data_IF_464729289815
#
_entry.id   IF_464729289815
#
_cell.length_a   1.000
_cell.length_b   1.000
_cell.length_c   1.000
_cell.angle_alpha   90.00
_cell.angle_beta   90.00
_cell.angle_gamma   90.00
#
_symmetry.space_group_name_H-M   'P 1'
#
loop_
_entity.id
_entity.type
_entity.pdbx_description
1 polymer ?
#
# COMPACT_ATOMS: atom_id res chain seq x y z
N UNK A 1 36.35 -0.24 14.58
CA UNK A 1 35.56 -0.41 15.71
C UNK A 1 36.03 -2.63 16.11
N UNK A 2 36.12 -2.84 17.05
CA UNK A 2 36.42 -3.81 17.41
C UNK A 2 35.12 -4.71 17.16
N UNK A 3 33.44 -3.99 17.75
CA UNK A 3 32.47 -4.83 17.76
C UNK A 3 31.64 -3.69 16.73
N UNK A 4 30.98 -4.22 15.74
CA UNK A 4 30.21 -3.33 14.68
C UNK A 4 29.07 -4.05 14.04
N UNK A 5 28.10 -3.94 14.24
CA UNK A 5 27.07 -4.40 13.46
C UNK A 5 26.43 -3.33 12.56
N UNK A 6 26.08 -3.82 11.12
CA UNK A 6 25.26 -3.11 10.15
C UNK A 6 24.16 -3.79 9.55
N UNK A 7 22.88 -2.76 9.60
CA UNK A 7 21.79 -3.09 9.12
C UNK A 7 21.66 -2.96 7.49
N UNK A 8 21.49 -4.28 6.97
CA UNK A 8 21.23 -4.65 6.02
C UNK A 8 19.98 -4.06 5.24
N UNK A 9 18.69 -4.97 5.71
CA UNK A 9 17.80 -5.10 5.71
C UNK A 9 16.62 -5.26 6.65
N UNK A 10 15.41 -4.56 6.84
CA UNK A 10 14.36 -5.33 7.46
C UNK A 10 13.05 -5.31 6.80
N UNK A 11 12.10 -6.08 7.76
CA UNK A 11 10.87 -6.71 7.33
C UNK A 11 9.89 -6.93 7.85
N UNK A 12 8.42 -6.19 7.70
CA UNK A 12 7.54 -6.63 8.51
C UNK A 12 6.47 -7.65 8.03
N UNK A 13 6.33 -7.73 6.83
CA UNK A 13 5.55 -7.88 5.52
C UNK A 13 5.10 -9.43 6.04
N UNK A 14 5.62 -10.52 6.89
CA UNK A 14 5.14 -11.35 7.21
C UNK A 14 4.81 -12.49 5.69
N UNK A 15 4.81 -12.25 4.33
CA UNK A 15 4.45 -12.65 3.36
C UNK A 15 5.52 -12.54 2.28
N UNK A 16 6.23 -12.06 2.34
CA UNK A 16 7.93 -11.83 1.58
C UNK A 16 8.89 -12.05 2.47
N UNK A 17 8.86 -13.04 3.23
CA UNK A 17 10.22 -13.36 3.91
C UNK A 17 11.00 -13.54 3.33
N UNK A 18 12.53 -12.60 3.41
CA UNK A 18 13.47 -12.67 2.73
C UNK A 18 13.87 -12.36 1.62
N UNK A 19 13.16 -11.15 1.31
CA UNK A 19 13.21 -10.28 -0.18
C UNK A 19 13.73 -9.34 0.94
N UNK A 20 15.11 -8.96 -0.08
CA UNK A 20 16.29 -8.01 0.50
C UNK A 20 15.73 -6.62 -0.49
N UNK A 21 15.79 -5.71 -0.30
CA UNK A 21 15.34 -4.16 -0.73
C UNK A 21 16.63 -4.04 -0.95
N UNK A 22 17.38 -3.70 -1.98
CA UNK A 22 19.12 -3.17 -1.68
C UNK A 22 18.77 -1.80 -1.96
N UNK A 23 17.45 -1.37 -2.29
CA UNK A 23 17.03 0.49 -3.21
C UNK A 23 16.17 1.01 -2.13
N UNK A 24 16.45 0.30 -0.97
CA UNK A 24 15.22 1.11 0.23
C UNK A 24 13.95 -0.04 0.62
N UNK A 25 13.19 0.66 1.49
CA UNK A 25 12.13 -0.22 2.11
C UNK A 25 11.79 -1.13 0.60
N UNK A 26 11.70 -1.80 0.79
CA UNK A 26 10.23 -2.53 -0.26
C UNK A 26 8.67 -1.90 0.26
N UNK A 27 7.99 -1.38 -0.52
CA UNK A 27 6.92 -1.06 -0.29
C UNK A 27 5.43 -2.00 -0.30
N UNK A 28 5.18 -3.09 1.47
CA UNK A 28 4.63 -3.94 1.28
C UNK A 28 3.11 -2.69 1.86
N UNK A 29 2.06 -4.04 2.50
CA UNK A 29 0.82 -3.30 2.45
C UNK A 29 0.85 -2.01 4.09
N UNK A 30 1.12 -1.15 3.23
CA UNK A 30 1.58 0.42 4.07
C UNK A 30 0.10 0.99 5.15
N UNK A 31 -0.97 0.41 4.26
CA UNK A 31 -2.53 0.41 4.08
C UNK A 31 -2.91 -0.81 4.35
N UNK A 32 -3.59 -1.34 5.58
CA UNK A 32 -3.97 -3.31 5.43
C UNK A 32 -5.04 -3.10 6.72
N UNK A 33 -6.64 -3.84 5.72
CA UNK A 33 -8.18 -3.93 6.54
C UNK A 33 -7.57 -4.83 7.53
N UNK A 34 -8.27 -4.49 8.99
CA UNK A 34 -8.29 -5.79 10.39
C UNK A 34 -8.50 -6.33 10.05
N UNK A 35 -9.10 -6.91 9.08
CA UNK A 35 -9.84 -8.43 9.34
C UNK A 35 -8.59 -8.86 7.98
N UNK A 36 -7.77 -8.64 7.44
CA UNK A 36 -7.00 -9.03 6.82
C UNK A 36 -5.35 -8.96 7.49
N UNK A 37 -5.01 -8.58 8.60
CA UNK A 37 -4.48 -8.04 9.83
C UNK A 37 -4.44 -8.87 10.63
N UNK A 38 -5.83 -9.49 10.92
CA UNK A 38 -5.73 -10.66 11.72
C UNK A 38 -5.90 -11.45 11.31
N UNK A 39 -6.22 -12.16 9.85
CA UNK A 39 -5.62 -13.80 9.50
C UNK A 39 -3.93 -13.80 8.81
N UNK A 40 -3.44 -12.79 8.73
CA UNK A 40 -2.22 -12.45 8.58
C UNK A 40 -1.35 -11.62 9.47
N UNK A 41 -1.06 -11.71 10.69
CA UNK A 41 -0.50 -11.00 11.31
C UNK A 41 0.80 -10.60 10.75
N UNK A 42 1.50 -9.26 11.29
CA UNK A 42 2.96 -9.12 10.93
C UNK A 42 4.39 -9.85 11.40
N UNK A 43 4.90 -10.41 10.83
CA UNK A 43 6.17 -10.64 11.14
C UNK A 43 7.29 -9.68 11.29
N UNK A 44 8.16 -10.36 11.73
CA UNK A 44 8.91 -8.88 11.82
C UNK A 44 10.69 -9.66 11.35
N UNK A 45 11.45 -9.62 10.21
CA UNK A 45 12.75 -9.71 9.83
C UNK A 45 13.76 -9.01 9.67
N UNK A 46 15.09 -9.39 9.87
CA UNK A 46 15.93 -7.99 9.85
C UNK A 46 17.13 -9.17 9.27
N UNK A 47 17.93 -8.40 8.85
CA UNK A 47 19.19 -8.68 7.93
C UNK A 47 20.22 -7.96 8.75
N UNK A 48 21.51 -8.84 9.56
CA UNK A 48 22.23 -8.06 10.43
C UNK A 48 23.82 -8.30 9.76
N UNK A 49 24.47 -7.89 9.92
CA UNK A 49 26.19 -7.92 9.12
C UNK A 49 27.17 -8.04 10.40
N UNK A 50 28.16 -8.47 10.63
CA UNK A 50 29.05 -8.21 11.29
C UNK A 50 29.71 -7.54 10.84
N UNK A 51 30.21 -6.59 10.47
CA UNK A 51 31.25 -5.57 9.92
C UNK A 51 32.75 -5.21 11.39
N UNK A 52 31.91 -6.17 12.30
CA UNK A 52 33.72 -5.42 13.31
C UNK A 52 34.66 -6.27 12.55
N UNK A 53 35.87 -6.35 13.62
CA UNK A 53 37.06 -7.19 13.85
C UNK A 53 37.10 -8.32 14.82
N UNK A 54 35.73 -8.42 15.31
CA UNK A 54 36.02 -9.60 16.32
C UNK A 54 34.46 -10.48 16.01
N UNK A 55 34.26 -12.00 16.44
CA UNK A 55 32.81 -12.51 16.34
C UNK A 55 31.72 -11.55 17.40
N UNK A 56 30.66 -11.59 17.27
CA UNK A 56 29.47 -10.93 18.10
C UNK A 56 28.50 -12.01 18.40
N UNK A 57 28.80 -11.90 19.80
CA UNK A 57 27.89 -12.67 20.47
C UNK A 57 26.73 -12.60 20.71
N UNK A 58 25.96 -13.00 21.15
CA UNK A 58 24.44 -12.72 21.76
C UNK A 58 23.63 -11.78 20.44
N UNK A 59 24.02 -12.18 19.50
CA UNK A 59 23.27 -10.97 18.47
C UNK A 59 21.98 -11.70 17.87
N UNK A 60 21.48 -10.47 18.14
CA UNK A 60 19.82 -10.44 18.08
C UNK A 60 19.21 -9.27 17.14
N UNK A 61 17.87 -9.30 16.47
CA UNK A 61 17.05 -8.51 16.19
C UNK A 61 16.47 -7.93 17.23
N UNK A 62 15.65 -6.60 17.22
CA UNK A 62 14.71 -6.67 18.50
C UNK A 62 13.59 -5.83 17.44
N UNK A 63 12.21 -5.18 17.76
CA UNK A 63 11.45 -5.04 17.23
C UNK A 63 10.11 -4.36 18.22
N UNK A 64 10.10 -3.14 17.67
CA UNK A 64 9.06 -2.46 19.08
C UNK A 64 7.72 -1.83 18.23
N UNK A 65 6.59 -2.18 18.67
CA UNK A 65 5.47 -1.34 17.79
C UNK A 65 4.84 -0.39 18.73
N UNK A 66 4.67 0.83 17.90
CA UNK A 66 4.31 2.05 18.86
C UNK A 66 3.01 2.21 18.08
N UNK A 67 1.80 3.01 18.75
CA UNK A 67 0.68 3.36 18.57
C UNK A 67 0.84 5.16 18.11
N UNK A 68 -0.13 5.58 17.27
CA UNK A 68 -0.21 6.88 16.91
C UNK A 68 0.01 8.29 18.63
N UNK A 69 0.07 7.35 19.82
CA UNK A 69 -0.27 8.18 20.93
C UNK A 69 0.95 7.65 21.93
N UNK A 70 1.87 6.83 21.07
CA UNK A 70 3.35 6.68 21.79
C UNK A 70 3.17 6.00 22.90
N UNK A 71 2.42 4.99 23.01
CA UNK A 71 2.20 3.83 23.42
C UNK A 71 3.01 3.07 22.97
N UNK A 72 3.70 1.91 23.81
CA UNK A 72 4.09 0.72 23.50
C UNK A 72 3.43 -0.66 23.22
N UNK A 73 2.79 -1.08 22.05
CA UNK A 73 1.89 -2.18 22.16
C UNK A 73 2.60 -3.72 21.73
N UNK A 74 3.68 -3.50 21.69
CA UNK A 74 4.17 -4.74 20.97
C UNK A 74 5.37 -4.64 20.80
N UNK A 75 6.37 -5.91 21.60
CA UNK A 75 7.79 -5.66 21.34
C UNK A 75 8.16 -7.38 21.34
N UNK A 76 9.06 -7.91 20.98
CA UNK A 76 9.55 -9.21 20.83
C UNK A 76 11.23 -8.98 19.76
N UNK A 77 11.94 -9.90 20.36
CA UNK A 77 13.37 -10.26 19.43
C UNK A 77 13.65 -12.01 18.62
N UNK A 78 14.28 -11.26 18.33
CA UNK A 78 15.08 -12.86 17.76
C UNK A 78 15.88 -13.50 18.69
N UNK A 79 15.58 -14.94 18.74
CA UNK A 79 16.49 -15.82 19.21
C UNK A 79 18.08 -15.34 19.15
N UNK A 80 19.02 -15.31 20.54
CA UNK A 80 20.17 -14.57 20.21
C UNK A 80 21.10 -15.73 19.30
N UNK A 81 22.08 -15.26 18.50
CA UNK A 81 23.00 -16.06 17.91
C UNK A 81 24.58 -15.51 17.91
N UNK A 82 25.36 -16.30 17.67
CA UNK A 82 26.93 -15.98 17.59
C UNK A 82 26.88 -15.40 15.81
N UNK A 83 27.45 -14.49 15.34
CA UNK A 83 28.08 -14.40 14.16
C UNK A 83 29.37 -14.09 13.89
N UNK A 84 29.79 -14.72 13.00
CA UNK A 84 31.04 -14.68 12.76
C UNK A 84 31.80 -13.67 12.44
N UNK A 85 33.02 -12.80 11.99
CA UNK A 85 33.73 -12.05 11.23
C UNK A 85 33.38 -12.27 9.75
N UNK A 86 32.90 -10.72 9.60
CA UNK A 86 32.06 -10.56 7.76
C UNK A 86 31.47 -11.48 7.87
N UNK A 87 30.47 -12.19 8.25
CA UNK A 87 29.31 -12.65 8.33
C UNK A 87 27.97 -12.02 8.22
N UNK A 88 27.51 -12.46 7.23
CA UNK A 88 25.84 -12.10 7.72
C UNK A 88 24.57 -12.73 7.90
N UNK A 89 23.21 -13.07 8.50
CA UNK A 89 22.13 -13.39 8.95
C UNK A 89 21.25 -13.00 9.22
N UNK A 90 20.09 -13.32 8.64
CA UNK A 90 18.47 -12.96 8.61
C UNK A 90 18.11 -13.42 9.77
N UNK A 91 17.53 -12.51 10.58
CA UNK A 91 16.79 -13.26 12.08
C UNK A 91 15.50 -12.47 12.33
N UNK A 92 14.69 -13.49 12.87
CA UNK A 92 13.40 -13.56 12.68
C UNK A 92 12.63 -13.11 14.38
N UNK A 93 12.02 -12.30 14.57
CA UNK A 93 11.27 -12.53 15.55
C UNK A 93 10.97 -13.42 16.40
N UNK A 94 10.93 -13.38 17.25
CA UNK A 94 10.14 -14.85 17.85
C UNK A 94 8.44 -14.74 17.99
N UNK A 95 7.73 -13.64 17.87
CA UNK A 95 6.77 -13.50 17.64
C UNK A 95 6.06 -13.06 16.75
N UNK A 96 4.79 -12.69 16.47
CA UNK A 96 3.78 -12.27 16.02
C UNK A 96 3.33 -10.80 16.37
N UNK A 97 3.03 -9.88 15.52
CA UNK A 97 1.86 -8.46 15.58
C UNK A 97 0.71 -8.96 15.52
N UNK A 98 -0.33 -9.09 15.56
CA UNK A 98 -1.82 -8.27 15.64
C UNK A 98 -2.36 -7.44 15.28
N UNK A 99 -2.31 -6.12 15.19
CA UNK A 99 -3.02 -5.00 15.60
C UNK A 99 -4.55 -5.24 16.57
N UNK A 100 -4.52 -4.57 17.69
CA UNK A 100 -5.81 -5.39 17.94
C UNK A 100 -7.03 -3.48 17.89
N UNK A 101 -6.17 -2.72 17.09
CA UNK A 101 -7.23 -1.70 16.83
C UNK A 101 -6.66 -1.14 15.01
N UNK A 102 -7.87 -0.43 14.90
CA UNK A 102 -7.44 0.48 13.62
C UNK A 102 -6.05 1.50 14.21
N UNK A 103 -5.76 2.07 13.29
CA UNK A 103 -4.74 2.86 13.52
C UNK A 103 -3.70 3.11 12.78
N UNK A 104 -2.53 4.46 13.09
CA UNK A 104 -0.76 4.18 13.13
C UNK A 104 -0.22 3.44 13.40
N UNK A 105 0.48 2.75 12.97
CA UNK A 105 1.63 1.63 13.99
C UNK A 105 2.78 2.12 13.66
N UNK A 106 3.82 2.47 14.32
CA UNK A 106 5.31 2.92 14.25
C UNK A 106 6.11 1.91 14.47
N UNK A 107 6.80 0.91 13.89
CA UNK A 107 7.37 -0.11 13.96
C UNK A 107 9.11 0.13 13.96
N UNK A 108 9.97 0.25 15.06
CA UNK A 108 10.91 0.47 15.48
C UNK A 108 11.99 -0.50 15.52
N UNK A 109 13.09 -1.14 14.61
CA UNK A 109 13.79 -1.97 14.27
C UNK A 109 15.09 -1.58 14.87
N UNK A 110 15.93 -2.58 16.09
CA UNK A 110 17.21 -2.23 16.18
C UNK A 110 17.79 -4.15 16.06
N UNK A 111 19.17 -3.58 15.66
CA UNK A 111 20.40 -4.93 16.09
C UNK A 111 20.60 -4.63 17.81
N UNK A 112 21.45 -6.03 18.19
CA UNK A 112 21.99 -5.74 19.73
C UNK A 112 22.69 -6.79 19.47
N UNK A 113 23.72 -6.99 20.93
CA UNK A 113 24.26 -7.74 20.69
C UNK A 113 25.86 -8.03 22.30
N UNK A 114 25.50 -9.24 22.79
CA UNK A 114 26.42 -8.85 24.21
C UNK A 114 27.30 -7.56 24.54
N UNK A 115 27.83 -6.91 23.03
CA UNK A 115 29.24 -5.88 23.00
C UNK A 115 28.44 -4.59 22.74
N UNK A 116 27.06 -4.85 21.64
CA UNK A 116 26.01 -3.58 21.44
C UNK A 116 25.05 -3.36 21.91
N UNK A 117 24.68 -2.73 22.49
CA UNK A 117 23.00 -2.57 22.76
C UNK A 117 22.17 -2.11 22.03
N UNK A 118 22.68 -1.39 20.92
CA UNK A 118 21.81 -0.85 19.94
C UNK A 118 22.31 -0.45 18.83
N UNK A 119 21.98 -0.54 17.49
CA UNK A 119 21.95 0.24 16.26
C UNK A 119 21.50 1.20 16.29
N UNK A 120 21.51 1.68 15.37
CA UNK A 120 20.62 3.00 14.66
C UNK A 120 19.14 2.39 15.06
N UNK A 121 18.06 2.91 15.25
CA UNK A 121 16.90 2.54 14.91
C UNK A 121 16.05 2.78 13.49
N UNK A 122 15.92 1.53 12.73
CA UNK A 122 15.15 2.01 11.95
C UNK A 122 13.86 1.93 12.02
N UNK A 123 12.86 2.80 11.34
CA UNK A 123 11.25 2.56 11.32
C UNK A 123 10.56 2.86 10.06
N UNK A 124 9.73 1.69 10.58
CA UNK A 124 8.45 0.98 9.56
C UNK A 124 7.08 2.05 10.10
N UNK A 125 5.99 2.29 8.69
CA UNK A 125 5.07 2.50 9.60
C UNK A 125 3.90 1.35 9.12
N UNK A 126 2.71 0.97 9.54
CA UNK A 126 1.89 0.46 8.70
C UNK A 126 0.68 1.01 9.33
N UNK A 127 -1.03 1.56 8.65
CA UNK A 127 -1.90 1.97 8.63
C UNK A 127 -3.27 0.79 9.05
N UNK A 128 -3.72 0.28 9.86
CA UNK A 128 -4.36 -0.85 10.11
C UNK A 128 -5.99 0.41 9.88
N UNK A 129 -6.49 -0.19 9.07
CA UNK A 129 -8.00 0.71 7.95
C UNK A 129 -9.36 -0.43 8.59
N UNK A 130 -10.36 0.61 8.26
CA UNK A 130 -11.76 -0.12 7.94
C UNK A 130 -11.39 -1.39 7.03
N UNK A 131 -11.35 -0.51 5.86
CA UNK A 131 -11.23 -1.07 4.61
C UNK A 131 -10.59 -1.44 3.16
N UNK A 132 -9.53 -0.03 3.47
CA UNK A 132 -8.17 -0.13 2.68
C UNK A 132 -7.28 -0.69 2.65
N UNK A 133 -7.21 -0.98 1.39
CA UNK A 133 -5.85 -1.84 1.62
C UNK A 133 -4.78 -1.64 0.43
N UNK A 134 -3.49 -0.83 0.94
CA UNK A 134 -2.91 -0.49 -0.26
C UNK A 134 -1.56 -0.12 -0.02
N UNK A 135 -0.85 -0.62 -0.72
CA UNK A 135 0.78 -0.94 -1.24
C UNK A 135 1.75 0.56 -0.80
N UNK A 136 1.29 1.86 -1.00
CA UNK A 136 1.44 3.08 -0.95
C UNK A 136 2.06 3.49 0.10
N UNK A 137 2.81 4.67 0.12
CA UNK A 137 3.18 5.26 1.55
C UNK A 137 2.80 6.37 1.68
N UNK A 138 1.32 7.15 0.94
CA UNK A 138 0.96 8.08 0.35
C UNK A 138 1.66 9.79 0.65
N UNK A 139 2.92 9.41 -0.06
CA UNK A 139 3.73 10.43 -0.15
C UNK A 139 4.10 10.36 -1.65
N UNK A 140 3.42 11.08 -2.77
CA UNK A 140 3.97 10.96 -4.29
C UNK A 140 5.23 11.23 -4.84
N UNK A 141 6.10 10.51 -5.17
CA UNK A 141 7.70 10.24 -6.49
C UNK A 141 7.78 10.61 -7.96
N UNK A 142 6.42 10.73 -8.21
CA UNK A 142 6.38 10.77 -9.82
C UNK A 142 4.94 10.53 -10.25
N UNK A 143 4.98 9.89 -11.21
CA UNK A 143 3.50 9.84 -11.84
C UNK A 143 4.20 8.61 -13.39
N UNK A 144 2.83 7.63 -13.38
CA UNK A 144 2.80 6.63 -15.04
C UNK A 144 1.47 7.34 -15.49
N UNK A 145 2.03 7.36 -17.02
CA UNK A 145 0.96 8.34 -17.81
C UNK A 145 -0.04 7.02 -18.10
N UNK A 146 -1.28 6.91 -18.35
CA UNK A 146 -1.83 5.86 -18.77
C UNK A 146 -2.57 5.91 -19.80
N UNK A 147 -3.60 7.29 -19.72
CA UNK A 147 -3.79 7.83 -21.12
C UNK A 147 -3.37 8.29 -22.12
N UNK A 148 -2.58 7.73 -22.77
CA UNK A 148 -1.65 8.00 -24.02
C UNK A 148 -1.72 8.09 -25.48
N UNK A 149 -0.58 8.63 -26.01
CA UNK A 149 -1.26 8.39 -27.74
C UNK A 149 -0.80 7.17 -28.51
N UNK A 150 0.04 6.17 -27.46
CA UNK A 150 0.42 5.30 -28.04
C UNK A 150 -0.52 3.73 -27.37
N UNK A 151 -1.83 4.08 -26.77
CA UNK A 151 -2.58 2.91 -26.66
C UNK A 151 -3.13 3.20 -25.10
N UNK A 152 -3.91 3.20 -24.59
CA UNK A 152 -4.53 2.70 -23.18
C UNK A 152 -3.56 1.86 -22.66
N UNK A 153 -2.71 1.86 -21.69
CA UNK A 153 -1.82 1.12 -20.58
C UNK A 153 -3.37 1.07 -19.64
N UNK A 154 -3.32 -0.44 -18.84
CA UNK A 154 -3.30 -0.89 -17.43
C UNK A 154 -2.08 -0.54 -16.34
N UNK A 155 -2.37 -0.05 -15.50
CA UNK A 155 -1.59 0.61 -14.05
C UNK A 155 -1.97 -0.03 -13.01
N UNK A 156 -0.63 -1.50 -12.41
CA UNK A 156 -2.06 -2.15 -11.16
C UNK A 156 -1.20 -2.23 -10.20
N UNK A 157 -1.67 -3.03 -9.32
CA UNK A 157 -0.93 -3.90 -8.21
C UNK A 157 -1.30 -4.43 -7.65
N UNK A 158 -0.84 -6.00 -6.82
CA UNK A 158 -1.29 -7.13 -6.86
C UNK A 158 -1.44 -6.90 -5.07
N UNK A 159 -2.80 -8.04 -4.10
CA UNK A 159 -2.63 -7.73 -3.62
C UNK A 159 -3.41 -9.10 -3.15
N UNK A 160 -2.34 -9.62 -1.59
CA UNK A 160 -2.66 -11.33 -1.60
C UNK A 160 -4.01 -10.77 -0.27
N UNK A 161 -5.18 -11.39 -0.42
CA UNK A 161 -6.33 -11.17 0.13
C UNK A 161 -6.13 -12.84 1.20
N UNK A 162 -6.05 -12.75 2.31
CA UNK A 162 -5.83 -13.61 3.24
C UNK A 162 -7.43 -13.91 3.82
N UNK A 163 -8.30 -13.14 4.69
CA UNK A 163 -9.97 -13.64 4.65
C UNK A 163 -10.81 -13.02 3.65
N UNK A 164 -11.69 -14.01 3.56
CA UNK A 164 -12.80 -13.62 2.59
C UNK A 164 -13.48 -12.11 3.06
N UNK A 165 -13.49 -11.54 1.67
CA UNK A 165 -13.97 -10.07 1.91
C UNK A 165 -14.39 -9.42 0.83
N UNK A 166 -15.52 -8.36 0.91
CA UNK A 166 -16.43 -7.89 -0.02
C UNK A 166 -15.40 -6.52 -0.85
N UNK A 167 -14.25 -6.65 -2.20
CA UNK A 167 -14.07 -5.85 -2.74
C UNK A 167 -15.08 -4.49 -3.40
N UNK A 168 -15.40 -3.45 -3.43
CA UNK A 168 -16.06 -2.68 -3.56
C UNK A 168 -16.27 -1.39 -4.43
N UNK A 169 -14.68 -1.11 -4.50
CA UNK A 169 -14.20 -0.19 -4.61
C UNK A 169 -12.26 -0.29 -5.16
N UNK A 170 -11.95 1.00 -6.21
CA UNK A 170 -10.63 0.99 -6.80
C UNK A 170 -10.76 2.87 -6.05
N UNK A 171 -9.59 2.96 -5.44
CA UNK A 171 -8.61 4.22 -5.64
C UNK A 171 -7.86 4.83 -5.71
N UNK A 172 -7.44 5.90 -6.76
CA UNK A 172 -6.61 5.64 -7.74
C UNK A 172 -6.07 7.70 -7.19
N UNK A 173 -4.71 7.31 -7.03
CA UNK A 173 -3.97 9.29 -6.92
C UNK A 173 -3.89 9.48 -8.52
N UNK A 174 -4.68 10.66 -8.38
CA UNK A 174 -4.64 11.25 -10.68
C UNK A 174 -3.33 12.46 -10.49
N UNK A 175 -2.66 12.35 -11.63
CA UNK A 175 -1.79 13.34 -11.23
C UNK A 175 -2.03 14.42 -11.51
N UNK A 176 -1.52 15.34 -11.02
CA UNK A 176 -1.55 16.97 -11.17
C UNK A 176 -2.16 17.27 -12.69
N UNK A 177 -1.12 16.59 -14.06
CA UNK A 177 -0.96 17.63 -14.99
C UNK A 177 -2.53 16.84 -15.49
N UNK A 178 -3.44 15.68 -15.21
CA UNK A 178 -4.35 14.69 -15.90
C UNK A 178 -5.24 15.61 -15.96
N UNK A 179 -5.80 15.46 -17.53
CA UNK A 179 -6.60 16.71 -18.23
C UNK A 179 -7.79 16.26 -17.61
N UNK A 180 -8.55 17.39 -17.48
CA UNK A 180 -10.55 16.99 -17.19
C UNK A 180 -11.03 16.72 -18.10
N UNK A 181 -12.21 15.88 -18.02
CA UNK A 181 -12.28 15.52 -18.95
C UNK A 181 -12.06 14.16 -19.21
N UNK A 182 -11.32 13.79 -19.34
CA UNK A 182 -10.09 11.89 -19.59
C UNK A 182 -10.87 11.10 -19.15
N UNK A 183 -11.40 10.26 -19.64
CA UNK A 183 -11.76 9.16 -19.14
C UNK A 183 -10.58 8.09 -18.45
N UNK A 184 -10.97 7.23 -17.36
CA UNK A 184 -10.50 6.01 -17.10
C UNK A 184 -11.85 5.30 -16.16
N UNK A 185 -11.05 3.87 -16.13
CA UNK A 185 -11.92 2.50 -15.30
C UNK A 185 -11.15 1.96 -14.59
N UNK A 186 -11.56 1.06 -13.71
CA UNK A 186 -10.79 -0.01 -12.92
C UNK A 186 -11.06 -1.15 -13.52
N UNK A 187 -10.09 -2.46 -13.00
CA UNK A 187 -10.73 -3.60 -13.38
C UNK A 187 -9.99 -4.62 -12.28
N UNK A 188 -10.46 -5.06 -11.75
CA UNK A 188 -10.38 -6.40 -10.70
C UNK A 188 -10.06 -7.61 -11.32
N UNK A 189 -8.72 -8.32 -11.61
CA UNK A 189 -8.36 -9.22 -11.92
C UNK A 189 -7.99 -10.76 -10.63
N UNK A 190 -8.73 -11.49 -11.19
CA UNK A 190 -7.91 -13.04 -10.25
C UNK A 190 -6.94 -12.87 -10.43
N UNK A 191 -5.67 -13.43 -10.00
CA UNK A 191 -4.18 -13.42 -10.67
C UNK A 191 -4.28 -15.33 -9.99
N UNK A 192 -4.65 -16.65 -10.95
CA UNK A 192 -3.96 -17.72 -11.05
C UNK A 192 -2.36 -18.13 -11.74
N UNK A 193 -2.03 -18.69 -10.43
CA UNK A 193 -0.09 -18.99 -10.60
C UNK A 193 -0.29 -20.60 -10.72
N UNK A 194 -1.48 -21.23 -10.71
CA UNK A 194 -1.80 -22.51 -10.23
C UNK A 194 -1.03 -23.36 -12.02
N UNK A 195 -1.11 -22.29 -13.07
CA UNK A 195 -0.66 -23.25 -14.32
C UNK A 195 0.93 -22.83 -14.41
N UNK A 196 1.11 -23.10 -15.61
CA UNK A 196 2.62 -22.79 -16.36
C UNK A 196 3.45 -21.81 -16.01
N UNK A 197 2.11 -20.43 -16.32
CA UNK A 197 1.95 -19.06 -16.55
C UNK A 197 1.19 -18.53 -15.50
N UNK A 198 1.63 -17.60 -15.03
CA UNK A 198 0.62 -16.61 -13.86
C UNK A 198 -0.49 -16.43 -15.06
N UNK A 199 -1.73 -16.47 -14.57
CA UNK A 199 -2.85 -15.80 -15.86
C UNK A 199 -3.61 -14.98 -14.73
N UNK A 200 -3.75 -13.77 -15.53
CA UNK A 200 -4.44 -12.66 -14.90
C UNK A 200 -6.33 -12.43 -15.30
N UNK A 201 -7.08 -13.34 -14.83
CA UNK A 201 -8.39 -13.39 -14.97
C UNK A 201 -9.39 -12.42 -14.75
N UNK A 202 -10.20 -11.55 -15.63
CA UNK A 202 -10.53 -10.21 -15.35
C UNK A 202 -12.23 -10.61 -14.63
N UNK A 203 -12.52 -10.35 -13.15
CA UNK A 203 -13.21 -10.97 -13.05
C UNK A 203 -14.37 -9.32 -12.98
N UNK A 204 -14.52 -8.04 -12.51
CA UNK A 204 -15.15 -7.27 -12.91
C UNK A 204 -14.14 -5.80 -13.77
N UNK A 205 -15.54 -5.25 -14.26
CA UNK A 205 -14.74 -3.88 -14.32
C UNK A 205 -15.52 -2.54 -14.30
N UNK A 206 -15.48 -1.58 -13.91
CA UNK A 206 -16.15 -0.43 -13.40
C UNK A 206 -16.60 0.11 -14.75
N UNK A 207 -18.00 0.88 -14.76
CA UNK A 207 -17.88 2.12 -15.52
C UNK A 207 -17.14 3.06 -15.82
N UNK A 208 -16.82 4.20 -16.67
CA UNK A 208 -16.16 4.72 -17.05
C UNK A 208 -16.03 6.25 -16.40
N UNK A 209 -15.22 6.93 -15.71
CA UNK A 209 -14.89 7.66 -14.56
C UNK A 209 -14.45 9.05 -15.35
N UNK A 210 -14.88 10.13 -15.70
CA UNK A 210 -14.84 11.39 -16.15
C UNK A 210 -13.89 12.33 -14.93
N UNK A 211 -12.57 12.18 -15.09
CA UNK A 211 -11.90 13.44 -14.57
C UNK A 211 -12.23 14.53 -14.28
N UNK A 212 -12.45 15.29 -12.89
CA UNK A 212 -13.03 16.36 -12.60
C UNK A 212 -11.80 17.30 -12.22
N UNK A 213 -12.35 18.52 -12.21
CA UNK A 213 -11.13 20.36 -11.80
C UNK A 213 -10.44 19.51 -10.85
N UNK A 214 -11.12 18.62 -9.55
CA UNK A 214 -11.16 18.69 -8.30
C UNK A 214 -9.84 17.14 -7.98
N UNK A 215 -10.01 16.59 -9.18
CA UNK A 215 -9.21 15.38 -9.29
C UNK A 215 -8.16 15.02 -9.32
N UNK A 216 -7.32 16.26 -9.75
CA UNK A 216 -6.32 16.69 -10.35
C UNK A 216 -5.08 16.77 -8.69
N UNK A 217 -3.98 15.84 -8.52
CA UNK A 217 -3.17 15.69 -7.10
C UNK A 217 -4.30 15.59 -6.07
N UNK A 218 -5.14 14.46 -6.32
CA UNK A 218 -6.00 14.21 -5.53
C UNK A 218 -6.23 12.19 -5.50
N UNK A 219 -6.55 12.30 -4.65
CA UNK A 219 -7.30 10.82 -4.61
C UNK A 219 -9.50 10.91 -5.39
N UNK A 220 -9.00 9.19 -5.98
CA UNK A 220 -10.30 9.41 -6.62
C UNK A 220 -10.78 8.28 -6.55
N UNK A 221 -11.72 7.75 -5.98
CA UNK A 221 -12.96 6.46 -5.91
C UNK A 221 -13.44 6.00 -6.68
N UNK A 222 -13.55 4.56 -7.16
CA UNK A 222 -14.62 4.47 -8.58
C UNK A 222 -15.20 2.66 -8.09
N UNK A 223 -16.20 3.08 -7.71
CA UNK A 223 -17.18 1.81 -7.40
C UNK A 223 -17.24 0.83 -8.67
N UNK A 224 -16.92 -0.64 -8.20
CA UNK A 224 -17.49 -1.79 -9.00
C UNK A 224 -18.69 -1.96 -9.29
N UNK A 225 -19.29 -2.52 -10.53
CA UNK A 225 -20.86 -2.64 -10.95
C UNK A 225 -21.62 -2.88 -9.95
N UNK A 226 -20.78 -4.11 -8.91
CA UNK A 226 -21.14 -4.90 -8.07
C UNK A 226 -20.50 -5.47 -6.90
N UNK A 227 -20.79 -5.64 -5.99
CA UNK A 227 -19.65 -5.85 -4.81
C UNK A 227 -19.13 -7.41 -5.06
N UNK A 228 -18.09 -7.84 -5.00
CA UNK A 228 -17.31 -8.56 -5.19
C UNK A 228 -16.80 -9.48 -4.09
N UNK A 229 -17.24 -10.63 -3.73
CA UNK A 229 -17.03 -11.34 -3.32
C UNK A 229 -15.47 -11.88 -3.15
N UNK A 230 -14.51 -11.37 -2.36
CA UNK A 230 -12.80 -12.30 -2.63
C UNK A 230 -12.71 -13.44 -1.78
N UNK A 231 -12.49 -14.75 -1.87
CA UNK A 231 -12.10 -15.82 -0.85
C UNK A 231 -10.38 -15.34 -0.71
N UNK A 232 -9.80 -16.15 0.24
CA UNK A 232 -8.18 -15.94 0.33
C UNK A 232 -7.85 -16.51 -1.07
N UNK A 233 -6.97 -15.18 -1.67
CA UNK A 233 -6.19 -15.56 -2.88
C UNK A 233 -5.41 -14.91 -3.20
N UNK A 234 -4.73 -14.35 -4.16
CA UNK A 234 -3.93 -13.27 -5.12
C UNK A 234 -5.23 -12.28 -6.09
N UNK A 235 -4.85 -11.15 -6.00
CA UNK A 235 -6.28 -10.20 -6.59
C UNK A 235 -5.32 -9.64 -7.22
N UNK A 236 -5.58 -8.95 -7.86
CA UNK A 236 -5.18 -7.20 -8.67
C UNK A 236 -6.04 -6.57 -9.18
N UNK A 237 -5.83 -5.27 -8.75
CA UNK A 237 -6.49 -4.23 -9.25
C UNK A 237 -5.61 -3.11 -10.32
N UNK A 238 -6.13 -2.87 -11.24
CA UNK A 238 -5.47 -1.96 -12.21
C UNK A 238 -6.74 -0.63 -12.68
N UNK A 239 -5.71 0.57 -12.90
CA UNK A 239 -6.37 1.81 -13.49
C UNK A 239 -6.26 1.80 -15.00
N UNK A 240 -7.31 1.76 -16.00
CA UNK A 240 -6.73 1.33 -17.28
C UNK A 240 -7.35 3.06 -17.71
N UNK A 241 -7.00 3.12 -19.07
CA UNK A 241 -7.02 4.40 -19.83
C UNK A 241 -7.26 3.96 -21.52
N UNK A 242 -8.00 5.11 -22.29
CA UNK A 242 -7.96 4.69 -23.51
C UNK A 242 -6.73 5.19 -24.52
N UNK A 243 -6.80 4.88 -25.60
CA UNK A 243 -6.00 5.58 -27.01
C UNK A 243 -6.72 6.52 -27.10
N UNK A 244 -5.69 7.97 -26.88
CA UNK A 244 -6.03 9.27 -27.00
C UNK A 244 -4.44 10.26 -27.60
N UNK A 245 -4.84 10.88 -28.85
CA UNK A 245 -3.96 11.55 -29.51
C UNK A 245 -2.96 12.52 -28.60
N UNK A 246 -3.28 12.98 -27.32
CA UNK A 246 -2.44 13.35 -26.52
C UNK A 246 -2.39 12.80 -24.97
N UNK A 247 -1.64 12.69 -24.36
CA UNK A 247 -1.50 11.98 -22.94
C UNK A 247 -2.72 12.83 -22.29
N UNK A 248 -3.41 12.36 -22.13
CA UNK A 248 -4.51 12.38 -20.97
C UNK A 248 -4.42 12.30 -19.42
N UNK A 249 -4.00 11.42 -18.62
CA UNK A 249 -4.08 11.57 -17.45
C UNK A 249 -3.09 10.59 -17.05
N UNK A 250 -2.51 10.19 -15.60
CA UNK A 250 -1.22 9.80 -14.88
C UNK A 250 -1.63 9.50 -13.63
N UNK A 251 -1.65 8.37 -13.08
CA UNK A 251 -1.85 7.75 -11.63
C UNK A 251 -0.43 8.14 -11.16
N UNK A 252 0.03 8.97 -9.46
CA UNK A 252 0.76 8.95 -9.43
C UNK A 252 1.36 7.60 -8.46
N UNK A 253 2.83 7.70 -8.36
CA UNK A 253 3.55 6.58 -7.71
C UNK A 253 4.50 6.79 -6.78
N UNK A 254 4.48 6.12 -5.60
CA UNK A 254 4.95 5.99 -4.38
C UNK A 254 6.00 4.88 -3.64
N UNK A 255 7.01 5.51 -3.78
CA UNK A 255 8.45 4.28 -3.20
C UNK A 255 8.59 3.15 -4.43
N UNK A 256 9.16 2.14 -3.74
CA UNK A 256 9.67 1.40 -4.70
C UNK A 256 8.70 -0.06 -4.36
N UNK A 257 7.87 -0.45 -5.61
CA UNK A 257 7.99 -2.03 -5.01
C UNK A 257 8.58 -3.39 -5.79
N UNK A 258 8.36 -4.23 -5.11
CA UNK A 258 8.71 -5.28 -4.71
C UNK A 258 8.24 -6.10 -6.25
N UNK A 259 9.45 -6.58 -6.88
CA UNK A 259 9.33 -7.81 -7.89
C UNK A 259 8.01 -8.30 -7.90
N UNK A 260 7.29 -8.09 -9.11
CA UNK A 260 6.14 -8.40 -10.14
C UNK A 260 5.35 -7.94 -9.04
N UNK A 261 5.10 -7.43 -7.96
CA UNK A 261 3.68 -6.88 -7.71
C UNK A 261 2.67 -5.60 -8.08
N UNK A 262 4.11 -4.86 -8.55
CA UNK A 262 3.22 -4.15 -9.22
C UNK A 262 3.32 -3.61 -11.28
N UNK A 263 2.48 -3.71 -11.49
CA UNK A 263 2.32 -4.26 -12.66
C UNK A 263 1.90 -3.22 -14.07
N UNK A 264 2.43 -3.08 -15.03
CA UNK A 264 2.16 -2.43 -16.06
C UNK A 264 1.06 -3.35 -17.50
N UNK A 265 -0.16 -2.80 -18.17
CA UNK A 265 -0.47 -3.76 -19.35
C UNK A 265 -0.15 -2.74 -20.40
N UNK A 266 0.71 -3.72 -20.89
CA UNK A 266 1.10 -3.38 -22.92
C UNK A 266 0.37 -3.75 -23.68
N UNK A 267 -0.67 -3.20 -24.29
CA UNK A 267 -1.70 -3.69 -25.11
C UNK A 267 -1.56 -3.93 -26.84
N UNK A 268 -0.06 -3.31 -26.60
CA UNK A 268 0.47 -3.65 -28.32
C UNK A 268 0.46 -2.74 -29.65
N UNK A 269 -0.46 -1.65 -28.82
CA UNK A 269 -1.12 -0.46 -29.80
C UNK A 269 0.24 0.78 -29.96
N UNK A 270 1.10 0.48 -30.22
CA UNK A 270 1.97 1.40 -30.89
C UNK A 270 3.38 1.80 -29.86
N UNK A 271 3.09 1.63 -28.84
CA UNK A 271 4.56 2.10 -27.40
C UNK A 271 4.99 0.72 -27.07
N UNK A 272 5.57 0.19 -27.50
CA UNK A 272 6.54 -1.09 -27.05
C UNK A 272 7.12 -0.46 -25.88
N UNK A 273 6.49 -0.54 -24.20
CA UNK A 273 6.94 -0.93 -23.12
C UNK A 273 8.57 -1.41 -23.20
N UNK A 274 8.90 -2.60 -23.72
CA UNK A 274 9.28 -3.42 -23.77
C UNK A 274 10.09 -4.41 -25.11
N UNK A 275 10.83 -3.87 -26.08
CA UNK A 275 11.33 -4.14 -26.98
C UNK A 275 11.09 -5.59 -27.35
N UNK A 276 11.78 -6.27 -26.10
CA UNK A 276 12.00 -7.41 -26.45
C UNK A 276 10.88 -8.54 -25.77
N UNK A 277 9.60 -8.28 -25.90
CA UNK A 277 8.60 -8.62 -25.44
C UNK A 277 7.77 -8.42 -26.74
N UNK A 278 6.26 -9.54 -27.11
CA UNK A 278 5.33 -9.28 -28.21
C UNK A 278 4.04 -9.05 -27.15
N UNK A 279 3.62 -7.86 -27.62
CA UNK A 279 2.65 -7.43 -26.59
C UNK A 279 1.18 -8.07 -27.06
N UNK A 280 0.07 -8.43 -26.58
CA UNK A 280 -0.22 -8.03 -25.34
C UNK A 280 0.61 -8.76 -24.25
N UNK A 281 1.13 -8.20 -23.63
CA UNK A 281 1.58 -8.38 -22.02
C UNK A 281 1.42 -7.55 -21.07
N UNK A 282 1.81 -8.13 -19.71
CA UNK A 282 1.79 -7.43 -18.48
C UNK A 282 3.41 -7.55 -18.11
N UNK A 283 4.29 -6.66 -17.80
CA UNK A 283 5.08 -6.10 -17.37
C UNK A 283 5.48 -5.56 -16.03
N UNK A 284 5.96 -6.12 -14.87
CA UNK A 284 6.16 -5.41 -13.82
C UNK A 284 6.91 -4.02 -13.92
N UNK A 285 6.95 -3.19 -12.81
CA UNK A 285 7.76 -2.34 -12.48
C UNK A 285 8.23 -1.87 -11.36
N UNK A 286 9.41 -1.16 -11.26
CA UNK A 286 9.95 -0.70 -9.65
C UNK A 286 9.31 -0.12 -8.80
N UNK A 287 8.40 0.79 -9.29
CA UNK A 287 7.91 1.75 -8.63
C UNK A 287 6.09 1.42 -7.80
N UNK A 288 5.51 1.79 -7.15
CA UNK A 288 4.63 1.80 -6.38
C UNK A 288 3.27 2.32 -6.83
N UNK A 289 2.36 1.87 -7.96
CA UNK A 289 1.25 2.80 -8.07
C UNK A 289 0.31 3.28 -7.05
N UNK A 290 -0.13 4.45 -6.79
CA UNK A 290 -0.86 4.82 -5.90
C UNK A 290 -2.39 4.44 -6.48
N UNK A 291 -2.55 3.35 -5.97
CA UNK A 291 -3.71 1.94 -6.37
C UNK A 291 -3.98 1.40 -4.82
N UNK A 292 -5.70 1.33 -4.40
CA UNK A 292 -5.91 0.96 -3.30
C UNK A 292 -7.06 0.02 -3.63
N UNK A 293 -7.26 -0.75 -3.19
CA UNK A 293 -8.38 -1.92 -3.42
C UNK A 293 -9.35 -1.57 -1.99
N UNK A 294 -10.30 -1.35 -2.19
CA UNK A 294 -11.12 -0.85 -0.81
C UNK A 294 -11.99 -2.28 -0.38
N UNK A 295 -12.69 -2.48 0.41
CA UNK A 295 -13.40 -3.40 0.99
C UNK A 295 -14.49 -2.97 1.36
N UNK A 296 -15.81 -3.70 1.73
CA UNK A 296 -16.61 -4.05 2.95
C UNK A 296 -18.23 -2.90 2.21
N UNK A 297 -19.22 -2.60 2.72
CA UNK A 297 -20.11 -2.56 2.20
C UNK A 297 -20.05 -0.93 1.19
N UNK A 298 -19.66 -1.19 -0.14
CA UNK A 298 -20.31 0.38 -1.11
C UNK A 298 -21.34 0.46 -0.33
N UNK A 299 -21.91 1.00 0.60
CA UNK A 299 -22.46 2.90 0.27
C UNK A 299 -20.94 3.64 -0.61
N UNK A 300 -21.05 3.16 -2.06
CA UNK A 300 -21.65 4.45 -2.94
C UNK A 300 -22.69 4.92 -1.97
N UNK A 301 -21.64 5.44 -1.09
CA UNK A 301 -22.71 7.30 -1.09
C UNK A 301 -22.33 8.18 -2.18
N UNK A 302 -23.65 7.98 -3.26
CA UNK A 302 -24.42 8.69 -3.39
C UNK A 302 -24.76 9.07 -2.08
N UNK A 303 -24.33 10.37 -1.48
CA UNK A 303 -24.32 11.02 -0.57
C UNK A 303 -25.44 12.25 -1.65
N UNK A 304 -26.35 11.80 -1.76
CA UNK A 304 -27.67 12.67 -1.66
C UNK A 304 -27.33 13.37 -0.72
N UNK A 305 -26.35 14.72 -1.20
CA UNK A 305 -26.42 15.42 -0.41
C UNK A 305 -27.87 16.32 -0.01
N UNK A 306 -28.37 15.60 1.25
CA UNK A 306 -29.56 16.12 1.58
C UNK A 306 -28.79 17.56 1.66
N UNK A 307 -29.64 18.08 0.94
CA UNK A 307 -29.39 19.82 0.79
C UNK A 307 -30.03 19.98 2.24
N UNK A 308 -29.35 20.29 3.28
CA UNK A 308 -29.71 20.72 4.50
C UNK A 308 -30.37 22.06 4.28
N UNK A 309 -31.72 22.34 3.54
CA UNK A 309 -32.24 23.84 3.67
C UNK A 309 -32.64 24.28 4.87
N UNK A 310 -31.68 24.75 5.41
CA UNK A 310 -31.91 25.25 6.57
C UNK A 310 -30.54 26.39 7.06
N UNK A 311 -31.09 26.77 8.09
CA UNK A 311 -29.68 27.53 8.44
C UNK A 311 -29.22 27.05 10.05
N UNK A 312 -27.47 26.48 9.91
CA UNK A 312 -26.87 26.36 10.99
C UNK A 312 -26.01 27.37 11.55
N UNK A 313 -26.09 27.35 13.39
CA UNK A 313 -25.70 28.23 13.99
C UNK A 313 -24.71 27.69 15.05
N UNK A 314 -23.61 28.16 15.09
CA UNK A 314 -22.94 27.88 16.33
C UNK A 314 -22.61 28.60 17.31
N UNK A 315 -23.09 29.14 18.35
CA UNK A 315 -22.81 29.79 19.78
C UNK A 315 -22.41 29.51 20.70
N UNK A 316 -21.75 30.26 21.42
CA UNK A 316 -20.72 31.01 21.26
C UNK A 316 -19.79 31.49 20.27
N UNK A 317 -19.45 32.04 19.16
CA UNK A 317 -18.38 32.44 18.47
C UNK A 317 -17.51 33.57 18.79
N UNK A 318 -16.44 34.00 19.16
CA UNK A 318 -15.43 32.78 19.60
C UNK A 318 -15.84 32.23 20.74
N UNK A 319 -15.75 30.82 20.86
CA UNK A 319 -16.29 30.06 22.42
C UNK A 319 -15.07 29.97 22.80
N UNK A 320 -15.55 29.79 24.56
CA UNK A 320 -14.60 29.38 25.65
C UNK A 320 -13.98 27.79 25.76
N UNK A 321 -14.57 27.01 24.83
CA UNK A 321 -14.51 25.71 24.96
C UNK A 321 -15.93 24.44 25.13
N UNK A 322 -16.69 25.57 25.26
CA UNK A 322 -18.30 25.02 25.17
C UNK A 322 -19.18 25.47 23.80
N UNK A 323 -19.87 24.97 23.19
CA UNK A 323 -20.49 25.65 21.92
C UNK A 323 -21.58 25.18 21.70
N UNK A 324 -22.89 25.52 21.44
CA UNK A 324 -23.67 25.01 21.20
C UNK A 324 -24.11 25.39 19.68
N UNK A 325 -24.76 23.98 18.74
CA UNK A 325 -24.79 23.48 17.68
C UNK A 325 -26.52 23.94 17.39
N UNK A 326 -27.24 25.02 16.41
CA UNK A 326 -28.27 24.60 15.80
C UNK A 326 -28.58 24.18 14.46
N UNK A 327 -29.55 23.89 14.30
CA UNK A 327 -29.82 22.96 13.29
C UNK A 327 -31.61 23.68 12.94
N UNK A 328 -31.97 24.44 12.47
CA UNK A 328 -33.07 25.33 11.75
C UNK A 328 -33.33 24.75 10.33
N UNK A 329 -34.58 23.72 9.72
CA UNK A 329 -35.49 23.35 9.33
C UNK A 329 -36.13 24.61 8.57
N UNK A 330 -36.18 24.89 7.02
CA UNK A 330 -36.65 26.40 6.57
C UNK A 330 -38.11 25.45 6.50
N UNK A 331 -39.36 25.38 6.92
CA UNK A 331 -40.85 25.10 6.58
C UNK A 331 -40.77 25.17 5.34
N UNK A 332 -40.86 24.18 4.64
CA UNK A 332 -41.53 24.77 3.20
C UNK A 332 -43.64 25.57 3.24
#
# INVERSE_FOLDING_TARGET
>A
PNYAIDVIDQNHGGWNIGYASTSGVGMDYTFKPQIQSDANPYMFEMTLANVGALPLNGIQMNVEVVNSVGGSVFNSSSTPTTLALFDTASYLANQTFAPLSQGVYDMNFWGSSDSILTTDISEMMAVITDSVYGRDNNDPAGAWRVGRICGGLQLANKFDVYAADEATSVSAYVADYSVVGADMYAVLYEVDTTGTSTAYIPLDQTDDYTIQPADRDNWVTIGFNQANNLIPGMYMVAIGGYVHPVDTFGINVSGSAEPTMSMIYDDGNGCDLNPQTTPPIWLWIYDTPMIRLNFGNSSVSNINENTFNGTLSIYPNPSNGVFTISLHENES
#
